data_IF_975254852132
#
_entry.id   IF_975254852132
#
_cell.length_a   1.000
_cell.length_b   1.000
_cell.length_c   1.000
_cell.angle_alpha   90.00
_cell.angle_beta   90.00
_cell.angle_gamma   90.00
#
_symmetry.space_group_name_H-M   'P 1'
#
loop_
_entity.id
_entity.type
_entity.pdbx_description
1 polymer ?
#
# COMPACT_ATOMS: atom_id res chain seq x y z
N UNK A 1 -31.58 -17.93 21.74
CA UNK A 1 -31.75 -17.02 19.66
C UNK A 1 -29.81 -16.46 19.78
N UNK A 2 -29.79 -17.18 18.33
CA UNK A 2 -28.00 -16.53 18.29
C UNK A 2 -28.16 -14.75 18.27
N UNK A 3 -27.07 -14.34 19.43
CA UNK A 3 -27.53 -12.84 18.86
C UNK A 3 -26.63 -12.26 17.88
N UNK A 4 -27.27 -11.59 17.18
CA UNK A 4 -26.57 -10.87 15.96
C UNK A 4 -25.90 -9.94 15.12
N UNK A 5 -24.92 -10.76 14.28
CA UNK A 5 -23.49 -10.29 13.89
C UNK A 5 -23.71 -9.41 13.36
N UNK A 6 -22.67 -8.49 13.08
CA UNK A 6 -23.22 -7.17 12.12
C UNK A 6 -21.86 -7.78 10.87
N UNK A 7 -22.47 -7.57 9.46
CA UNK A 7 -21.57 -8.34 8.43
C UNK A 7 -21.66 -6.40 7.57
N UNK A 8 -20.45 -7.12 6.75
CA UNK A 8 -20.38 -5.95 5.91
C UNK A 8 -20.33 -6.62 4.35
N UNK A 9 -21.00 -6.41 3.52
CA UNK A 9 -21.33 -6.87 2.08
C UNK A 9 -20.74 -6.07 0.74
N UNK A 10 -19.81 -6.00 0.49
CA UNK A 10 -18.74 -5.44 -1.16
C UNK A 10 -20.83 -5.47 -1.80
N UNK A 11 -21.13 -4.08 -2.81
CA UNK A 11 -21.70 -4.60 -3.80
C UNK A 11 -21.22 -4.21 -4.99
N UNK A 12 -21.19 -4.30 -6.08
CA UNK A 12 -20.65 -4.56 -7.82
C UNK A 12 -21.71 -4.95 -8.68
N UNK A 13 -22.06 -3.72 -9.18
CA UNK A 13 -23.00 -4.46 -11.01
C UNK A 13 -22.00 -3.58 -11.75
N UNK A 14 -21.58 -4.18 -13.17
CA UNK A 14 -21.46 -3.78 -14.20
C UNK A 14 -22.37 -3.84 -15.30
N UNK A 15 -23.31 -4.70 -15.85
CA UNK A 15 -23.99 -5.10 -16.95
C UNK A 15 -25.88 -4.81 -16.78
N UNK A 16 -25.74 -3.96 -17.89
CA UNK A 16 -27.51 -4.03 -17.66
C UNK A 16 -27.56 -2.72 -16.80
N UNK A 17 -28.94 -2.89 -16.05
CA UNK A 17 -29.92 -1.76 -15.37
C UNK A 17 -28.84 -1.85 -13.79
N UNK A 18 -27.84 -1.68 -13.48
CA UNK A 18 -26.81 -1.39 -12.40
C UNK A 18 -27.28 -1.00 -11.05
N UNK A 19 -28.07 -0.16 -11.30
CA UNK A 19 -28.65 0.35 -9.97
C UNK A 19 -29.89 -0.76 -9.52
N UNK A 20 -30.86 -0.74 -10.66
CA UNK A 20 -31.95 -1.81 -9.79
C UNK A 20 -31.20 -3.45 -9.73
N UNK A 21 -30.15 -3.97 -10.31
CA UNK A 21 -29.57 -4.97 -9.81
C UNK A 21 -29.38 -4.86 -8.38
N UNK A 22 -28.52 -3.68 -7.67
CA UNK A 22 -27.92 -4.13 -6.31
C UNK A 22 -29.45 -3.28 -5.81
N UNK A 23 -30.36 -2.61 -5.98
CA UNK A 23 -31.62 -2.65 -4.90
C UNK A 23 -32.57 -3.71 -5.17
N UNK A 24 -32.33 -4.80 -6.42
CA UNK A 24 -32.73 -6.32 -6.18
C UNK A 24 -32.20 -7.19 -5.12
N UNK A 25 -30.89 -6.33 -5.38
CA UNK A 25 -30.04 -7.84 -4.71
C UNK A 25 -30.53 -7.11 -3.18
N UNK A 26 -30.13 -6.10 -2.62
CA UNK A 26 -30.30 -5.22 -1.06
C UNK A 26 -31.86 -6.13 -0.68
N UNK A 27 -32.97 -5.79 -1.66
CA UNK A 27 -34.07 -6.46 -0.83
C UNK A 27 -34.39 -8.10 -1.30
N UNK A 28 -33.83 -8.51 -1.77
CA UNK A 28 -33.51 -10.07 -1.73
C UNK A 28 -33.13 -10.81 -0.48
N UNK A 29 -32.03 -9.97 0.57
CA UNK A 29 -31.41 -9.85 1.69
C UNK A 29 -32.22 -9.61 2.75
N UNK A 30 -32.55 -8.47 2.61
CA UNK A 30 -33.89 -8.14 3.64
C UNK A 30 -34.97 -9.15 3.76
N UNK A 31 -35.11 -9.60 2.55
CA UNK A 31 -36.22 -10.63 3.10
C UNK A 31 -36.10 -12.07 3.55
N UNK A 32 -34.89 -12.35 3.48
CA UNK A 32 -34.04 -13.47 3.77
C UNK A 32 -34.78 -13.19 5.95
N UNK A 33 -34.93 -14.38 6.81
CA UNK A 33 -35.94 -13.91 7.58
C UNK A 33 -34.42 -13.85 8.90
N UNK A 34 -33.72 -14.24 8.76
CA UNK A 34 -32.26 -14.17 9.02
C UNK A 34 -31.00 -13.02 9.23
N UNK A 35 -31.71 -12.17 8.06
CA UNK A 35 -30.75 -11.02 7.81
C UNK A 35 -31.55 -9.67 7.82
N UNK A 36 -31.44 -8.75 8.68
CA UNK A 36 -31.69 -7.21 8.07
C UNK A 36 -30.70 -6.31 7.68
N UNK A 37 -30.83 -5.71 6.70
CA UNK A 37 -30.35 -4.99 6.24
C UNK A 37 -30.18 -3.07 6.33
N UNK A 38 -29.46 -3.18 7.27
CA UNK A 38 -29.16 -2.13 8.18
C UNK A 38 -29.22 -0.60 7.82
N UNK A 39 -27.75 -0.96 6.76
CA UNK A 39 -27.22 0.74 6.48
C UNK A 39 -26.46 0.29 5.58
N UNK A 40 -26.48 1.59 3.90
CA UNK A 40 -25.93 1.10 2.80
C UNK A 40 -24.99 2.63 2.67
N UNK A 41 -23.96 2.32 1.95
CA UNK A 41 -22.77 3.42 1.70
C UNK A 41 -23.39 4.13 0.44
N UNK A 42 -22.85 5.52 0.01
CA UNK A 42 -23.04 5.99 -0.84
C UNK A 42 -22.45 4.43 -2.46
N UNK A 43 -23.43 4.72 -3.78
CA UNK A 43 -22.81 4.13 -4.49
C UNK A 43 -22.40 4.76 -5.71
N UNK A 44 -20.82 4.22 -5.71
CA UNK A 44 -19.94 5.64 -6.63
C UNK A 44 -19.98 4.74 -8.26
N UNK A 45 -19.77 5.41 -9.36
CA UNK A 45 -19.00 4.54 -10.60
C UNK A 45 -17.51 4.40 -10.53
N UNK A 46 -16.75 3.24 -10.62
CA UNK A 46 -15.31 2.88 -11.06
C UNK A 46 -15.12 2.48 -11.71
N UNK A 47 -13.82 2.82 -12.34
CA UNK A 47 -13.49 2.20 -13.70
C UNK A 47 -12.93 0.51 -13.16
N UNK A 48 -13.10 -0.44 -14.40
CA UNK A 48 -12.91 -1.51 -13.94
C UNK A 48 -11.66 -1.86 -13.54
N UNK A 49 -11.00 -2.95 -12.58
CA UNK A 49 -10.09 -3.38 -12.12
C UNK A 49 -8.92 -3.76 -13.42
N UNK A 50 -8.14 -3.71 -14.38
CA UNK A 50 -7.64 -4.94 -15.12
C UNK A 50 -7.92 -4.00 -16.07
N UNK A 51 -8.53 -5.23 -17.22
CA UNK A 51 -8.88 -5.27 -18.70
C UNK A 51 -9.53 -3.80 -19.11
N UNK A 52 -8.83 -2.87 -19.66
CA UNK A 52 -9.64 -1.75 -20.57
C UNK A 52 -10.69 -1.98 -20.82
N UNK A 53 -11.32 -3.22 -21.36
CA UNK A 53 -12.61 -3.26 -22.29
C UNK A 53 -13.57 -3.64 -21.60
N UNK A 54 -13.77 -3.41 -20.19
CA UNK A 54 -15.25 -3.72 -19.46
C UNK A 54 -15.74 -2.69 -19.22
N UNK A 55 -17.66 -1.89 -19.20
CA UNK A 55 -17.95 -1.34 -18.64
C UNK A 55 -17.48 -0.98 -17.12
N UNK A 56 -17.76 0.62 -16.52
CA UNK A 56 -17.77 0.93 -15.52
C UNK A 56 -18.71 0.11 -14.57
N UNK A 57 -18.01 0.23 -12.99
CA UNK A 57 -18.79 -0.58 -12.12
C UNK A 57 -19.65 0.49 -11.39
N UNK A 58 -20.80 0.29 -10.74
CA UNK A 58 -21.31 0.75 -9.86
C UNK A 58 -20.96 -0.66 -8.57
N UNK A 59 -20.18 0.14 -7.83
CA UNK A 59 -19.96 -0.22 -6.72
C UNK A 59 -20.21 0.56 -5.18
N UNK A 60 -20.73 -0.20 -3.97
CA UNK A 60 -21.12 0.27 -2.45
C UNK A 60 -20.45 -1.08 -1.60
N UNK A 61 -21.25 -0.66 -0.85
CA UNK A 61 -21.24 -1.32 0.65
C UNK A 61 -22.18 -1.23 1.37
N UNK A 62 -22.99 -2.18 1.99
CA UNK A 62 -24.09 -2.36 3.32
C UNK A 62 -23.45 -3.38 4.35
N UNK A 63 -24.31 -2.67 5.31
CA UNK A 63 -24.25 -3.21 6.78
C UNK A 63 -25.07 -4.06 6.78
N UNK A 64 -25.06 -5.12 7.29
CA UNK A 64 -26.61 -6.10 7.52
C UNK A 64 -26.31 -6.71 9.19
N UNK A 65 -27.22 -6.91 9.71
CA UNK A 65 -27.32 -7.87 10.86
C UNK A 65 -27.85 -8.78 10.79
N UNK A 66 -27.09 -10.36 11.22
CA UNK A 66 -27.36 -11.63 10.88
C UNK A 66 -27.37 -12.57 12.10
N UNK A 67 -28.18 -13.33 11.87
CA UNK A 67 -28.13 -15.08 12.79
C UNK A 67 -27.32 -16.08 12.11
N UNK A 68 -27.09 -16.17 10.62
CA UNK A 68 -26.36 -16.76 10.00
C UNK A 68 -24.99 -17.15 10.14
N UNK A 69 -24.50 -18.51 10.05
CA UNK A 69 -22.95 -18.49 10.36
C UNK A 69 -22.45 -17.89 8.77
N UNK A 70 -21.16 -17.66 8.96
CA UNK A 70 -20.37 -17.16 7.91
C UNK A 70 -20.90 -18.05 6.48
N UNK A 71 -20.58 -19.38 6.59
CA UNK A 71 -20.92 -19.98 5.39
C UNK A 71 -21.94 -19.88 4.57
N UNK A 72 -23.55 -20.04 5.66
CA UNK A 72 -24.59 -20.10 5.36
C UNK A 72 -24.79 -18.36 4.89
N UNK A 73 -24.41 -17.27 5.46
CA UNK A 73 -24.41 -15.96 5.01
C UNK A 73 -23.60 -15.98 3.40
N UNK A 74 -22.74 -16.74 3.45
CA UNK A 74 -22.17 -17.01 1.89
C UNK A 74 -22.89 -17.42 1.05
N UNK A 75 -23.66 -18.54 1.33
CA UNK A 75 -24.35 -19.44 0.41
C UNK A 75 -25.71 -18.42 0.07
N UNK A 76 -26.50 -17.45 0.59
CA UNK A 76 -27.32 -16.70 0.29
C UNK A 76 -27.35 -15.63 -0.13
N UNK A 77 -25.80 -14.84 0.00
CA UNK A 77 -25.05 -14.71 -1.41
C UNK A 77 -24.62 -14.71 -2.33
N UNK A 78 -24.38 -15.67 -2.50
CA UNK A 78 -24.57 -16.83 -3.73
C UNK A 78 -25.47 -17.06 -4.52
N UNK A 79 -26.94 -17.51 -4.02
CA UNK A 79 -28.04 -17.86 -3.94
C UNK A 79 -28.81 -16.27 -5.09
N UNK A 80 -28.37 -15.56 -4.06
CA UNK A 80 -28.92 -14.18 -4.67
C UNK A 80 -28.12 -13.35 -5.89
N UNK A 81 -26.85 -14.14 -5.97
CA UNK A 81 -26.15 -13.44 -7.22
C UNK A 81 -27.00 -15.01 -8.28
N UNK A 82 -27.01 -15.92 -8.21
CA UNK A 82 -27.50 -17.03 -9.06
C UNK A 82 -28.82 -16.20 -9.25
N UNK A 83 -29.49 -15.52 -8.66
CA UNK A 83 -31.15 -15.33 -9.24
C UNK A 83 -31.20 -14.15 -9.91
N UNK A 84 -30.03 -13.13 -9.68
CA UNK A 84 -30.43 -11.78 -9.96
C UNK A 84 -29.42 -11.81 -11.69
N UNK A 85 -28.92 -12.72 -11.91
CA UNK A 85 -28.25 -12.86 -12.78
C UNK A 85 -27.05 -13.65 -13.69
N UNK A 86 -27.04 -15.45 -13.19
CA UNK A 86 -25.93 -15.93 -13.61
C UNK A 86 -26.26 -16.42 -14.91
N UNK A 87 -25.74 -16.14 -16.13
CA UNK A 87 -25.04 -16.89 -17.41
C UNK A 87 -23.89 -17.25 -16.84
N UNK A 88 -23.91 -18.48 -16.52
CA UNK A 88 -22.19 -19.19 -16.28
C UNK A 88 -21.11 -18.87 -17.22
N UNK A 89 -20.11 -18.23 -17.50
CA UNK A 89 -18.96 -17.99 -17.92
C UNK A 89 -17.93 -17.47 -17.34
N UNK A 90 -17.02 -18.20 -17.08
CA UNK A 90 -16.31 -17.75 -15.77
C UNK A 90 -15.18 -16.59 -15.89
N UNK A 91 -14.80 -16.64 -14.48
CA UNK A 91 -13.61 -15.62 -14.25
C UNK A 91 -13.83 -14.11 -13.92
N UNK A 92 -13.45 -12.81 -13.78
CA UNK A 92 -13.23 -11.81 -14.19
C UNK A 92 -14.68 -11.38 -15.19
N UNK A 93 -15.57 -11.77 -15.71
CA UNK A 93 -15.99 -11.42 -16.33
C UNK A 93 -17.01 -10.51 -16.05
N UNK A 94 -17.88 -10.02 -17.05
CA UNK A 94 -18.85 -8.63 -16.72
C UNK A 94 -20.15 -9.56 -16.07
N UNK A 95 -20.46 -8.74 -14.63
CA UNK A 95 -22.02 -9.71 -14.01
C UNK A 95 -23.15 -8.74 -13.76
N UNK A 96 -24.28 -9.13 -13.52
CA UNK A 96 -25.42 -8.08 -13.12
C UNK A 96 -25.36 -7.70 -12.13
N UNK A 97 -24.66 -8.49 -10.65
CA UNK A 97 -24.36 -8.09 -9.38
C UNK A 97 -23.11 -9.10 -9.26
N UNK A 98 -22.83 -8.85 -8.27
CA UNK A 98 -21.82 -8.87 -7.14
C UNK A 98 -21.34 -9.14 -5.98
N UNK A 99 -21.55 -10.06 -5.14
CA UNK A 99 -21.77 -9.55 -3.45
C UNK A 99 -20.50 -10.06 -3.30
N UNK A 100 -19.77 -9.46 -2.35
CA UNK A 100 -18.68 -9.96 -1.24
C UNK A 100 -18.79 -10.02 0.20
N UNK A 101 -18.78 -10.87 0.78
CA UNK A 101 -18.61 -10.95 2.62
C UNK A 101 -17.15 -10.18 2.63
N UNK A 102 -17.14 -9.09 3.24
CA UNK A 102 -15.96 -8.31 3.29
C UNK A 102 -15.60 -8.81 4.86
N UNK A 103 -16.90 -8.02 5.95
CA UNK A 103 -16.46 -8.51 7.66
C UNK A 103 -17.52 -9.50 8.26
N UNK A 104 -17.03 -9.68 8.75
CA UNK A 104 -18.27 -10.46 9.80
C UNK A 104 -17.93 -10.19 11.28
N UNK A 105 -18.42 -9.47 12.42
CA UNK A 105 -17.79 -9.16 13.04
C UNK A 105 -16.43 -9.02 13.60
N UNK A 106 -15.90 -9.51 14.33
CA UNK A 106 -14.41 -9.42 14.66
C UNK A 106 -13.05 -10.85 13.95
N UNK A 107 -14.63 -11.76 13.30
CA UNK A 107 -14.09 -13.20 13.13
C UNK A 107 -12.56 -12.99 12.03
N UNK A 108 -11.80 -14.12 11.70
CA UNK A 108 -10.79 -14.42 11.45
C UNK A 108 -11.07 -15.86 10.60
N UNK A 109 -11.34 -15.96 9.39
CA UNK A 109 -12.01 -17.41 8.96
C UNK A 109 -11.05 -17.43 7.80
N UNK A 110 -10.36 -19.01 7.96
CA UNK A 110 -9.60 -19.59 6.41
C UNK A 110 -9.97 -20.74 6.34
N UNK A 111 -11.43 -20.80 5.46
CA UNK A 111 -11.78 -22.23 4.96
C UNK A 111 -11.57 -22.19 3.30
N UNK A 112 -11.65 -23.03 2.94
CA UNK A 112 -10.71 -23.41 1.12
C UNK A 112 -12.32 -22.62 0.40
N UNK A 113 -12.90 -22.48 0.87
CA UNK A 113 -14.13 -21.84 0.22
C UNK A 113 -14.64 -20.42 0.65
N UNK A 114 -13.86 -19.98 1.88
CA UNK A 114 -14.39 -18.58 2.30
C UNK A 114 -13.19 -18.19 3.53
N UNK A 115 -12.91 -16.95 3.15
CA UNK A 115 -11.95 -16.16 3.66
C UNK A 115 -12.22 -15.17 4.08
N UNK A 116 -12.57 -14.66 5.47
CA UNK A 116 -12.80 -13.28 6.18
C UNK A 116 -12.02 -12.77 6.90
N UNK A 117 -11.48 -11.48 7.23
CA UNK A 117 -11.90 -10.68 6.41
C UNK A 117 -12.01 -10.43 4.86
N UNK A 118 -12.49 -10.22 3.69
CA UNK A 118 -12.08 -10.37 2.60
C UNK A 118 -10.84 -10.20 1.78
N UNK A 119 -9.96 -11.02 1.20
CA UNK A 119 -8.20 -10.83 1.31
C UNK A 119 -7.77 -9.77 0.63
N UNK A 120 -9.00 -9.19 -0.58
CA UNK A 120 -8.62 -7.82 -1.09
C UNK A 120 -8.68 -6.77 -1.17
N UNK A 121 -10.02 -6.55 0.43
CA UNK A 121 -10.80 -5.40 0.84
C UNK A 121 -9.68 -3.92 0.84
N UNK A 122 -8.57 -4.30 1.35
CA UNK A 122 -7.57 -3.59 1.92
C UNK A 122 -6.94 -2.78 0.69
N UNK A 123 -7.12 -3.46 -0.61
CA UNK A 123 -6.29 -2.81 -2.00
C UNK A 123 -7.88 -1.87 -2.57
N UNK A 124 -8.61 -1.75 -2.19
CA UNK A 124 -9.89 -1.27 -3.08
C UNK A 124 -10.71 -0.24 -2.16
N UNK A 125 -10.39 1.00 -2.50
CA UNK A 125 -10.79 2.28 -2.09
C UNK A 125 -12.32 2.58 -2.78
N UNK A 126 -13.15 1.88 -2.99
CA UNK A 126 -14.30 2.03 -3.01
C UNK A 126 -15.03 1.51 -2.17
N UNK A 127 -14.54 -0.05 -1.63
CA UNK A 127 -14.74 -0.46 -0.26
C UNK A 127 -14.31 0.30 1.06
N UNK A 128 -13.24 0.52 1.20
CA UNK A 128 -13.13 1.54 2.75
C UNK A 128 -13.99 2.59 2.41
N UNK A 129 -13.82 3.11 1.50
CA UNK A 129 -14.47 4.67 1.50
C UNK A 129 -16.06 4.07 1.84
N UNK A 130 -16.74 3.38 1.05
CA UNK A 130 -18.02 3.06 1.54
C UNK A 130 -18.08 2.43 3.12
N UNK A 131 -17.06 1.63 3.55
CA UNK A 131 -16.63 1.11 5.04
C UNK A 131 -16.62 2.67 5.83
N UNK A 132 -15.86 3.61 5.47
CA UNK A 132 -15.58 4.80 5.93
C UNK A 132 -16.76 5.60 6.10
N UNK A 133 -17.69 5.54 5.33
CA UNK A 133 -19.47 6.38 5.84
C UNK A 133 -20.15 5.62 6.50
N UNK A 134 -19.90 4.07 6.81
CA UNK A 134 -21.13 2.97 7.69
C UNK A 134 -20.02 3.11 8.92
N UNK A 135 -18.90 2.95 9.50
CA UNK A 135 -18.82 2.70 10.29
C UNK A 135 -16.42 3.09 10.30
N UNK A 136 -16.01 4.11 10.13
CA UNK A 136 -14.80 4.10 9.28
C UNK A 136 -13.77 3.76 10.76
N UNK A 137 -13.85 3.27 12.23
CA UNK A 137 -13.27 3.62 13.40
C UNK A 137 -13.54 1.91 13.47
N UNK A 138 -14.12 1.27 12.75
CA UNK A 138 -14.05 -0.57 12.47
C UNK A 138 -12.37 -0.66 12.43
N UNK A 139 -12.08 -1.69 13.62
CA UNK A 139 -10.95 -2.14 13.63
C UNK A 139 -10.82 -3.56 12.60
N UNK A 140 -10.09 -3.26 11.61
CA UNK A 140 -10.19 -4.68 10.73
C UNK A 140 -9.07 -5.55 11.36
N UNK A 141 -9.98 -6.92 11.89
CA UNK A 141 -8.99 -7.78 12.28
C UNK A 141 -7.67 -8.45 12.23
N UNK A 142 -7.10 -8.73 11.18
CA UNK A 142 -5.84 -8.81 10.41
C UNK A 142 -4.81 -7.76 10.73
N UNK A 143 -5.19 -6.46 10.01
CA UNK A 143 -4.13 -5.43 10.16
C UNK A 143 -4.27 -4.93 11.36
N UNK A 144 -5.33 -4.95 12.49
CA UNK A 144 -5.24 -4.45 13.79
C UNK A 144 -5.09 -2.80 13.86
N UNK A 145 -6.21 -2.19 12.62
CA UNK A 145 -6.22 -0.92 11.78
C UNK A 145 -7.52 -0.40 11.86
N UNK A 146 -7.68 0.73 11.72
CA UNK A 146 -9.07 1.23 11.72
C UNK A 146 -8.96 1.37 9.90
N UNK A 147 -10.25 1.04 9.88
CA UNK A 147 -10.62 1.20 8.07
C UNK A 147 -10.47 2.44 7.69
N UNK A 148 -10.41 3.20 8.07
CA UNK A 148 -9.92 4.89 8.06
C UNK A 148 -8.69 4.83 7.78
N UNK A 149 -7.98 4.06 8.55
CA UNK A 149 -6.30 4.26 8.34
C UNK A 149 -6.14 3.40 6.92
N UNK A 150 -6.82 2.06 6.95
CA UNK A 150 -6.41 1.16 5.85
C UNK A 150 -6.52 2.19 4.35
N UNK A 151 -8.28 3.08 4.47
CA UNK A 151 -8.16 4.12 3.16
C UNK A 151 -6.76 5.09 3.25
N UNK A 152 -6.93 5.39 4.31
CA UNK A 152 -5.23 6.67 3.96
C UNK A 152 -4.60 5.74 3.45
N UNK A 153 -3.93 4.97 3.66
CA UNK A 153 -2.60 4.26 2.76
C UNK A 153 -3.16 4.10 1.18
N UNK A 154 -4.13 4.20 0.90
CA UNK A 154 -4.12 3.70 -0.33
C UNK A 154 -4.90 5.45 -1.29
N UNK A 155 -4.42 6.44 -0.54
CA UNK A 155 -5.08 7.57 -1.21
C UNK A 155 -6.34 7.74 -1.94
N UNK A 156 -7.29 6.36 -2.48
CA UNK A 156 -8.18 6.67 -3.26
C UNK A 156 -8.02 6.23 -4.43
N UNK A 157 -6.56 5.40 -4.40
CA UNK A 157 -6.04 4.65 -5.71
C UNK A 157 -7.07 2.83 -5.23
N UNK A 158 -6.65 2.54 -6.13
CA UNK A 158 -7.38 0.50 -5.83
C UNK A 158 -6.03 0.10 -6.71
N UNK A 159 -5.39 -1.26 -5.88
CA UNK A 159 -4.52 -1.78 -6.65
C UNK A 159 -4.58 -2.98 -6.57
N UNK A 160 -4.02 -3.84 -7.51
CA UNK A 160 -4.01 -5.47 -7.99
C UNK A 160 -2.61 -5.78 -7.48
N UNK A 161 -2.81 -7.03 -7.09
CA UNK A 161 -1.49 -7.53 -6.91
C UNK A 161 -1.21 -8.18 -7.47
N UNK A 162 0.34 -8.20 -8.46
CA UNK A 162 0.48 -8.58 -9.63
C UNK A 162 1.77 -10.25 -9.02
N UNK A 163 1.29 -11.47 -8.79
CA UNK A 163 2.40 -12.20 -8.26
C UNK A 163 3.61 -12.83 -9.51
N UNK A 164 3.24 -12.10 -10.80
CA UNK A 164 4.25 -12.31 -11.70
C UNK A 164 5.46 -11.25 -11.95
N UNK A 165 5.27 -10.32 -11.44
CA UNK A 165 6.05 -9.05 -11.16
C UNK A 165 6.80 -8.97 -10.12
N UNK A 166 7.84 -8.21 -10.09
CA UNK A 166 8.87 -8.08 -8.81
C UNK A 166 7.70 -7.47 -7.63
N UNK A 167 8.44 -8.14 -6.17
CA UNK A 167 7.58 -7.51 -5.20
C UNK A 167 8.73 -5.82 -4.37
N UNK A 168 9.06 -5.15 -4.77
CA UNK A 168 9.62 -4.42 -4.22
C UNK A 168 8.78 -3.49 -3.11
N UNK A 169 9.57 -3.49 -2.19
CA UNK A 169 9.03 -2.62 -0.74
C UNK A 169 10.04 -1.91 -0.79
N UNK A 170 9.57 -0.13 -0.60
CA UNK A 170 10.69 0.70 -0.48
C UNK A 170 10.31 1.18 1.17
N UNK A 171 11.35 1.72 1.55
CA UNK A 171 11.26 2.21 2.68
C UNK A 171 12.04 4.01 2.92
N UNK A 172 11.06 4.81 2.97
CA UNK A 172 10.94 6.53 2.83
C UNK A 172 11.04 6.92 3.92
N UNK A 173 11.72 8.35 3.99
CA UNK A 173 11.90 9.74 4.99
C UNK A 173 13.50 10.23 5.05
N UNK A 174 13.08 10.79 5.94
CA UNK A 174 14.57 11.86 6.06
C UNK A 174 15.40 11.21 6.37
N UNK A 175 17.28 11.92 6.15
CA UNK A 175 18.30 10.93 6.63
C UNK A 175 18.33 10.93 8.40
N UNK A 176 19.03 9.92 9.11
CA UNK A 176 18.91 9.57 10.51
C UNK A 176 17.48 9.34 10.94
N UNK A 177 16.36 9.33 10.28
CA UNK A 177 14.88 8.21 10.72
C UNK A 177 14.89 6.86 11.19
N UNK A 178 15.72 6.20 10.28
CA UNK A 178 15.82 4.84 10.50
C UNK A 178 15.85 3.95 9.79
N UNK A 179 15.40 4.20 8.41
CA UNK A 179 15.66 3.74 7.50
C UNK A 179 16.39 2.19 7.12
N UNK A 180 17.39 2.11 7.23
CA UNK A 180 18.39 1.26 6.93
C UNK A 180 17.96 0.06 8.20
N UNK A 181 18.06 0.27 9.39
CA UNK A 181 17.47 -0.28 10.49
C UNK A 181 16.52 -1.29 10.40
N UNK A 182 15.17 -0.64 10.00
CA UNK A 182 14.28 -1.02 9.62
C UNK A 182 14.01 -1.82 8.68
N UNK A 183 14.52 -1.83 7.69
CA UNK A 183 14.92 -2.49 6.24
C UNK A 183 15.96 -3.60 6.67
N UNK A 184 16.60 -3.44 7.45
CA UNK A 184 17.38 -5.03 8.03
C UNK A 184 16.78 -5.63 8.05
N UNK A 185 15.89 -5.09 9.53
CA UNK A 185 15.38 -6.15 10.41
C UNK A 185 14.01 -7.01 9.91
N UNK A 186 13.48 -5.92 8.61
CA UNK A 186 12.48 -6.61 8.35
C UNK A 186 12.82 -7.92 6.69
N UNK A 187 14.06 -7.23 6.84
CA UNK A 187 14.33 -8.33 5.82
C UNK A 187 14.94 -9.88 6.29
N UNK A 188 15.17 -9.75 7.40
CA UNK A 188 15.46 -11.08 8.60
C UNK A 188 14.25 -11.69 8.40
N UNK A 189 13.40 -10.92 8.87
CA UNK A 189 11.48 -11.80 9.11
C UNK A 189 11.32 -12.16 8.01
N UNK A 190 11.09 -11.54 6.42
CA UNK A 190 10.75 -11.64 5.46
C UNK A 190 11.24 -12.70 4.46
N UNK A 191 12.48 -12.93 4.85
CA UNK A 191 13.32 -13.71 3.89
C UNK A 191 13.98 -12.76 2.64
N UNK A 192 14.12 -11.59 3.07
CA UNK A 192 13.71 -10.84 1.33
C UNK A 192 15.60 -10.44 1.49
N UNK A 193 15.63 -9.89 -0.08
CA UNK A 193 16.26 -9.35 -0.40
C UNK A 193 16.84 -7.70 -0.27
N UNK A 194 18.39 -7.30 0.02
CA UNK A 194 18.12 -5.90 0.51
C UNK A 194 18.98 -5.61 -0.51
N UNK A 195 18.36 -3.75 -1.04
CA UNK A 195 18.77 -2.85 -2.53
C UNK A 195 19.28 -1.50 -1.28
N UNK A 196 20.46 -1.46 -0.75
CA UNK A 196 20.72 -0.28 -0.57
C UNK A 196 21.24 0.89 -1.23
N UNK A 197 21.07 1.89 -0.40
CA UNK A 197 21.92 2.81 -1.33
C UNK A 197 23.48 2.93 -1.07
N UNK A 198 23.73 3.87 -2.50
CA UNK A 198 25.79 3.92 -1.99
C UNK A 198 26.26 5.42 -1.44
N UNK A 199 25.92 4.98 -0.44
CA UNK A 199 26.15 6.45 0.44
C UNK A 199 27.73 6.49 0.32
N UNK A 200 28.55 5.32 1.17
CA UNK A 200 29.84 5.05 0.97
C UNK A 200 30.79 5.33 -0.07
N UNK A 201 30.47 4.70 -1.49
CA UNK A 201 30.79 4.64 -2.40
C UNK A 201 30.68 5.98 -3.72
N UNK A 202 29.98 7.17 -3.16
CA UNK A 202 29.59 8.33 -3.93
C UNK A 202 30.78 9.26 -3.98
N UNK A 203 31.76 9.20 -4.79
CA UNK A 203 32.85 9.90 -4.48
C UNK A 203 32.80 11.72 -4.35
N UNK A 204 31.79 12.13 -4.76
CA UNK A 204 31.67 13.42 -5.03
C UNK A 204 30.87 13.86 -3.35
N UNK A 205 30.07 13.03 -2.74
CA UNK A 205 29.01 13.32 -1.71
C UNK A 205 29.83 14.03 -0.43
N UNK A 206 31.00 13.74 -0.10
CA UNK A 206 32.02 14.30 0.91
C UNK A 206 32.00 15.76 0.51
N UNK A 207 32.22 15.87 -1.04
CA UNK A 207 32.75 17.41 -1.52
C UNK A 207 31.77 18.14 -1.28
N UNK A 208 30.29 17.60 -1.80
CA UNK A 208 29.45 18.34 -1.66
C UNK A 208 29.15 18.88 -0.17
N UNK A 209 28.82 18.21 0.69
CA UNK A 209 28.68 18.24 2.10
C UNK A 209 29.82 19.25 2.83
N UNK A 210 31.04 19.08 2.17
CA UNK A 210 32.39 20.22 2.40
C UNK A 210 32.49 21.43 1.84
N UNK A 211 30.66 21.88 1.04
CA UNK A 211 30.71 23.19 0.73
C UNK A 211 30.61 23.24 -0.95
N UNK A 212 31.16 21.75 -1.86
CA UNK A 212 31.74 22.21 -2.93
C UNK A 212 30.63 22.10 -3.76
N UNK A 213 29.60 23.28 -3.98
CA UNK A 213 28.39 22.91 -4.88
C UNK A 213 28.60 22.75 -5.84
N UNK A 214 29.50 23.02 -6.84
CA UNK A 214 29.93 22.72 -7.93
C UNK A 214 29.88 20.71 -8.53
N UNK A 215 29.95 20.12 -7.43
CA UNK A 215 30.08 18.47 -7.63
C UNK A 215 28.69 18.17 -7.29
N UNK A 216 27.57 19.11 -6.92
CA UNK A 216 26.45 18.49 -6.57
C UNK A 216 25.55 18.14 -8.06
N UNK A 217 26.02 18.43 -9.10
CA UNK A 217 25.48 18.36 -9.90
C UNK A 217 26.01 16.10 -10.22
N UNK A 218 27.28 15.64 -9.91
CA UNK A 218 27.61 14.86 -10.47
C UNK A 218 27.56 13.54 -9.22
N UNK A 219 27.46 14.19 -7.76
CA UNK A 219 26.54 13.53 -6.86
C UNK A 219 25.30 13.08 -7.03
N UNK A 220 24.20 13.85 -7.54
CA UNK A 220 22.96 13.56 -7.66
C UNK A 220 22.50 12.30 -9.14
N UNK A 221 23.90 12.90 -10.23
CA UNK A 221 23.23 11.72 -11.38
C UNK A 221 24.50 10.48 -10.74
N UNK A 222 25.20 10.76 -10.31
CA UNK A 222 25.73 8.91 -9.43
C UNK A 222 24.59 8.24 -8.66
N UNK A 223 23.99 9.12 -7.78
CA UNK A 223 22.76 8.74 -6.92
C UNK A 223 21.77 8.34 -8.26
N UNK A 224 21.36 8.94 -9.15
CA UNK A 224 20.05 8.47 -9.86
C UNK A 224 21.14 7.29 -10.70
N UNK A 225 21.55 6.88 -11.29
CA UNK A 225 22.37 6.00 -12.52
C UNK A 225 22.24 4.87 -11.37
N UNK A 226 22.96 4.84 -10.34
CA UNK A 226 22.67 3.37 -9.56
C UNK A 226 21.43 2.96 -9.12
N UNK A 227 20.71 4.02 -8.27
CA UNK A 227 18.80 3.62 -7.91
C UNK A 227 18.36 3.35 -9.11
N UNK A 228 18.43 3.80 -10.28
CA UNK A 228 18.23 2.96 -11.47
C UNK A 228 18.22 2.03 -11.91
N UNK A 229 19.54 1.74 -11.94
CA UNK A 229 20.20 0.14 -11.95
C UNK A 229 19.65 -0.61 -11.22
N UNK A 230 19.58 -0.37 -9.82
CA UNK A 230 19.25 -1.19 -8.93
C UNK A 230 17.52 -1.25 -8.89
N UNK A 231 16.96 -0.72 -9.08
CA UNK A 231 15.32 -0.77 -9.40
C UNK A 231 15.17 -0.97 -10.76
N UNK A 232 15.76 -1.44 -11.93
CA UNK A 232 15.17 -1.96 -12.97
C UNK A 232 14.46 -3.64 -12.79
N UNK A 233 13.25 -3.74 -13.37
CA UNK A 233 12.84 -4.74 -13.33
C UNK A 233 13.63 -6.29 -13.66
N UNK A 234 14.80 -6.21 -14.32
CA UNK A 234 15.68 -7.08 -15.03
C UNK A 234 16.23 -7.24 -13.50
N UNK A 235 17.00 -6.21 -12.83
CA UNK A 235 17.63 -6.43 -11.58
C UNK A 235 17.01 -6.85 -9.95
N UNK A 236 16.09 -7.08 -10.37
CA UNK A 236 15.06 -7.47 -9.04
C UNK A 236 14.81 -9.38 -9.33
N UNK A 237 15.21 -9.56 -7.77
CA UNK A 237 14.66 -11.20 -7.79
C UNK A 237 13.11 -11.13 -8.21
N UNK A 238 12.77 -11.97 -8.59
CA UNK A 238 11.48 -12.38 -9.13
C UNK A 238 10.79 -13.53 -8.26
N UNK A 239 12.10 -14.14 -7.37
CA UNK A 239 12.01 -15.13 -6.28
C UNK A 239 11.44 -14.83 -4.78
N UNK A 240 12.13 -13.60 -4.44
CA UNK A 240 11.83 -13.03 -3.50
C UNK A 240 10.90 -11.73 -2.92
N UNK A 241 10.57 -11.05 -2.12
CA UNK A 241 10.63 -9.68 -1.68
C UNK A 241 11.68 -8.65 -1.95
N UNK A 242 12.31 -7.89 -2.55
CA UNK A 242 13.14 -6.68 -2.23
C UNK A 242 13.01 -5.39 -1.56
N UNK A 243 13.40 -5.86 -0.59
CA UNK A 243 13.49 -4.27 0.63
C UNK A 243 14.80 -3.54 0.08
N UNK A 244 14.13 -1.49 -0.46
CA UNK A 244 14.90 -0.82 -0.69
C UNK A 244 14.54 0.20 1.25
N UNK A 245 16.00 0.54 1.54
CA UNK A 245 15.99 1.82 2.15
C UNK A 245 16.03 3.33 1.63
N UNK A 246 14.73 3.18 0.24
CA UNK A 246 15.18 4.56 -0.09
C UNK A 246 13.46 4.58 -0.97
N UNK A 247 13.08 5.80 -1.42
CA UNK A 247 12.12 5.75 -2.54
C UNK A 247 12.66 6.74 -4.10
N UNK A 248 12.30 5.97 -5.18
CA UNK A 248 12.78 6.68 -6.27
C UNK A 248 12.78 8.16 -6.05
N UNK A 249 11.83 8.20 -6.42
CA UNK A 249 11.52 9.71 -6.36
C UNK A 249 11.52 10.98 -5.70
N UNK A 250 12.61 10.26 -4.28
CA UNK A 250 13.37 11.19 -3.54
C UNK A 250 14.56 11.59 -3.95
N UNK A 251 14.85 11.44 -5.72
CA UNK A 251 15.84 12.34 -6.32
C UNK A 251 15.67 13.57 -6.53
N UNK A 252 14.41 14.08 -6.63
CA UNK A 252 13.82 15.25 -6.99
C UNK A 252 14.01 16.08 -5.77
N UNK A 253 13.68 15.41 -4.05
CA UNK A 253 13.47 16.54 -3.22
C UNK A 253 15.22 16.65 -3.10
N UNK A 254 16.01 15.95 -3.41
CA UNK A 254 17.74 16.62 -3.39
C UNK A 254 17.98 17.06 -4.33
N UNK A 255 18.02 16.80 -5.97
CA UNK A 255 18.38 18.18 -6.61
C UNK A 255 17.52 19.11 -6.62
N UNK A 256 16.52 19.46 -6.19
CA UNK A 256 16.15 20.58 -5.89
C UNK A 256 17.18 21.29 -4.96
N UNK A 257 17.14 20.93 -4.05
CA UNK A 257 17.81 21.20 -2.98
C UNK A 257 19.24 21.75 -2.69
N UNK A 258 19.90 21.00 -3.63
CA UNK A 258 21.42 20.91 -3.97
C UNK A 258 22.08 21.88 -5.50
N UNK A 259 21.00 21.45 -6.20
CA UNK A 259 21.46 22.02 -7.87
C UNK A 259 21.18 23.35 -7.76
N UNK A 260 21.58 24.02 -8.54
CA UNK A 260 21.61 25.38 -9.50
C UNK A 260 20.20 25.09 -10.40
N UNK A 261 20.01 26.39 -10.69
CA UNK A 261 18.55 26.20 -11.80
C UNK A 261 18.93 25.76 -13.29
N UNK A 262 20.10 25.64 -13.64
CA UNK A 262 20.43 25.11 -14.53
C UNK A 262 21.31 23.83 -14.73
N UNK A 263 21.75 23.28 -13.83
CA UNK A 263 21.71 22.07 -13.19
C UNK A 263 20.57 21.27 -12.88
N UNK A 264 19.48 22.03 -12.04
CA UNK A 264 18.27 21.07 -12.09
C UNK A 264 17.52 21.01 -13.22
N UNK A 265 17.70 21.88 -14.36
CA UNK A 265 16.80 21.40 -15.37
C UNK A 265 17.03 20.50 -16.32
N UNK A 266 18.65 20.51 -16.50
CA UNK A 266 19.60 19.56 -16.92
C UNK A 266 19.14 18.27 -16.38
N UNK A 267 19.34 18.12 -14.90
CA UNK A 267 19.02 17.19 -14.31
C UNK A 267 17.65 16.29 -14.14
N UNK A 268 16.57 17.39 -14.20
CA UNK A 268 15.22 16.86 -14.56
C UNK A 268 14.78 15.98 -15.82
N UNK A 269 15.42 16.57 -17.01
CA UNK A 269 15.56 15.96 -18.36
C UNK A 269 15.55 14.31 -17.74
N UNK A 270 17.42 14.33 -17.63
CA UNK A 270 17.77 13.10 -17.31
C UNK A 270 16.69 11.83 -16.46
N UNK A 271 16.20 12.51 -15.50
CA UNK A 271 15.83 11.73 -14.49
C UNK A 271 14.37 11.30 -15.39
N UNK A 272 13.58 12.05 -16.34
CA UNK A 272 12.56 11.54 -16.52
C UNK A 272 12.88 10.57 -16.99
N UNK A 273 14.23 9.98 -18.06
CA UNK A 273 14.74 8.68 -19.27
C UNK A 273 14.60 7.94 -17.77
N UNK A 274 15.40 8.01 -17.14
CA UNK A 274 15.68 7.00 -15.98
C UNK A 274 14.40 6.36 -15.32
N UNK A 275 13.21 7.31 -15.15
CA UNK A 275 11.88 7.27 -14.03
C UNK A 275 11.84 6.34 -15.03
N UNK A 276 11.40 6.20 -16.09
CA UNK A 276 10.73 5.64 -17.14
C UNK A 276 11.20 3.84 -16.99
N UNK A 277 12.80 3.85 -16.72
CA UNK A 277 13.26 2.26 -16.40
C UNK A 277 13.20 1.24 -15.42
N UNK A 278 12.72 2.38 -14.41
CA UNK A 278 12.13 1.73 -12.99
C UNK A 278 11.07 1.21 -12.66
N UNK A 279 10.99 -0.15 -11.59
CA UNK A 279 9.97 -0.53 -11.38
C UNK A 279 9.51 0.49 -10.15
N UNK A 280 7.84 0.72 -10.03
CA UNK A 280 7.52 1.34 -9.13
C UNK A 280 7.35 0.43 -7.91
N UNK A 281 7.18 0.81 -6.90
CA UNK A 281 7.19 -0.64 -5.33
C UNK A 281 5.70 -0.65 -5.09
N UNK A 282 5.24 -1.91 -5.23
CA UNK A 282 4.09 -2.03 -4.25
C UNK A 282 3.51 -2.27 -3.05
N UNK A 283 4.77 -1.45 -2.72
CA UNK A 283 4.66 -0.80 -1.17
C UNK A 283 5.01 0.16 -0.72
N UNK A 284 4.99 1.08 -0.09
CA UNK A 284 5.99 2.49 0.81
C UNK A 284 5.96 2.20 2.01
N UNK A 285 6.57 2.18 2.88
CA UNK A 285 6.59 2.76 4.28
C UNK A 285 7.62 3.91 4.22
N UNK A 286 6.58 4.96 4.51
CA UNK A 286 7.07 6.08 4.90
C UNK A 286 7.52 6.08 6.67
N UNK A 287 8.46 6.05 6.52
CA UNK A 287 9.30 6.28 8.27
C UNK A 287 9.19 7.50 8.92
N UNK A 288 8.67 8.16 10.18
CA UNK A 288 8.09 9.07 10.60
C UNK A 288 8.96 9.53 12.07
N UNK A 289 9.90 11.13 11.97
CA UNK A 289 10.53 10.94 13.33
C UNK A 289 10.40 12.99 13.51
N UNK A 290 10.44 13.10 14.52
CA UNK A 290 11.17 14.46 14.57
C UNK A 290 12.60 14.98 14.35
N UNK A 291 12.78 16.01 13.50
CA UNK A 291 14.01 16.54 12.98
C UNK A 291 15.31 16.39 14.15
N UNK A 292 14.57 16.67 14.96
CA UNK A 292 15.77 16.37 16.58
C UNK A 292 15.90 15.22 16.91
N UNK A 293 15.21 14.41 16.80
CA UNK A 293 15.61 12.66 17.05
C UNK A 293 16.46 11.97 15.64
N UNK A 294 15.96 12.71 14.57
CA UNK A 294 17.02 12.39 13.37
C UNK A 294 18.53 12.55 13.83
N UNK A 295 18.43 14.45 14.08
CA UNK A 295 19.40 14.82 14.18
C UNK A 295 20.66 14.04 15.15
N UNK A 296 20.03 13.81 16.27
CA UNK A 296 20.30 12.72 17.60
C UNK A 296 21.29 11.66 16.95
N UNK A 297 20.68 10.36 15.99
CA UNK A 297 20.63 9.91 15.57
C UNK A 297 22.09 9.81 14.35
N UNK A 298 21.95 11.19 13.35
CA UNK A 298 22.95 10.97 12.88
C UNK A 298 24.23 11.34 13.67
N UNK A 299 24.26 12.27 14.62
CA UNK A 299 25.59 12.39 15.06
C UNK A 299 26.24 10.98 16.18
N UNK A 300 25.20 10.23 16.49
CA UNK A 300 25.39 8.79 16.84
C UNK A 300 26.25 7.92 15.69
N UNK A 301 25.75 8.24 14.49
CA UNK A 301 26.70 7.27 13.06
C UNK A 301 27.46 8.26 13.16
N UNK A 302 28.02 9.57 13.57
CA UNK A 302 28.91 9.95 13.11
C UNK A 302 30.17 9.48 11.99
N UNK A 303 29.25 10.19 10.69
CA UNK A 303 30.39 10.15 9.66
C UNK A 303 30.37 11.57 9.04
N UNK A 304 31.59 11.18 9.04
CA UNK A 304 32.44 12.83 8.83
C UNK A 304 31.69 13.90 7.97
N UNK A 305 31.37 13.84 6.84
CA UNK A 305 30.27 14.72 5.67
C UNK A 305 28.98 14.98 6.78
N UNK A 306 28.12 14.52 7.61
CA UNK A 306 27.18 14.92 8.17
C UNK A 306 27.17 15.59 9.31
N UNK A 307 28.25 16.05 9.75
CA UNK A 307 28.75 17.15 10.72
C UNK A 307 27.81 18.43 10.83
N UNK A 308 27.65 18.96 9.45
CA UNK A 308 27.08 20.14 9.29
C UNK A 308 25.56 19.91 8.94
N UNK A 309 24.87 18.83 9.70
CA UNK A 309 23.22 19.01 9.13
C UNK A 309 22.27 19.49 10.24
N UNK A 310 22.27 20.46 10.06
CA UNK A 310 21.22 20.94 11.10
C UNK A 310 19.83 20.65 11.39
N UNK A 311 19.06 20.79 12.20
CA UNK A 311 17.78 20.88 12.76
C UNK A 311 16.73 21.53 11.50
N UNK A 312 16.90 22.64 11.51
CA UNK A 312 16.37 23.50 10.05
C UNK A 312 16.54 22.86 8.78
N UNK A 313 17.74 22.14 8.48
CA UNK A 313 17.71 21.41 7.24
C UNK A 313 16.75 19.77 7.30
N UNK A 314 17.25 19.39 8.34
CA UNK A 314 16.11 18.44 8.46
C UNK A 314 14.32 18.55 8.33
N UNK A 315 14.40 19.39 9.23
CA UNK A 315 13.04 20.24 9.17
C UNK A 315 12.39 20.46 7.60
N UNK A 316 13.10 21.23 7.25
CA UNK A 316 13.01 21.57 5.37
C UNK A 316 12.69 19.93 4.64
N UNK A 317 13.61 19.02 4.83
CA UNK A 317 14.02 18.00 4.18
C UNK A 317 12.42 17.07 4.53
N UNK A 318 11.86 16.82 5.79
CA UNK A 318 11.14 16.51 6.06
C UNK A 318 9.68 17.10 5.46
N UNK A 319 9.94 18.34 4.97
CA UNK A 319 8.41 19.18 4.83
C UNK A 319 8.51 18.65 2.87
N UNK A 320 9.61 18.43 2.95
CA UNK A 320 9.59 17.92 1.17
C UNK A 320 8.99 16.52 1.12
N UNK A 321 9.43 15.41 1.96
CA UNK A 321 8.79 14.38 1.95
C UNK A 321 7.26 14.04 2.21
N UNK A 322 6.76 15.21 3.41
CA UNK A 322 5.16 15.63 2.92
C UNK A 322 4.73 15.96 2.44
N UNK A 323 5.24 16.68 0.91
CA UNK A 323 4.89 17.35 0.18
C UNK A 323 4.98 16.12 -1.01
N UNK A 324 5.86 14.96 -1.40
CA UNK A 324 5.89 13.87 -2.19
C UNK A 324 4.82 12.72 -1.57
N UNK A 325 4.37 12.71 -0.28
CA UNK A 325 3.35 11.76 0.09
C UNK A 325 1.97 11.97 0.46
N UNK A 326 1.63 13.38 0.22
CA UNK A 326 0.35 14.39 0.45
C UNK A 326 -0.62 13.56 -1.27
N UNK A 327 0.44 13.57 -1.89
CA UNK A 327 -0.20 13.28 -3.17
C UNK A 327 0.46 11.69 -3.69
N UNK A 328 0.37 11.15 -2.88
CA UNK A 328 0.95 9.31 -3.45
C UNK A 328 0.04 8.36 -3.79
N UNK A 329 0.03 8.11 -5.42
CA UNK A 329 -0.91 7.33 -5.38
C UNK A 329 -0.45 5.81 -6.40
N UNK A 330 0.78 5.78 -6.20
CA UNK A 330 2.19 4.96 -7.47
C UNK A 330 1.32 3.36 -6.61
N UNK A 331 1.39 3.63 -5.37
CA UNK A 331 1.22 2.18 -4.44
C UNK A 331 0.24 2.27 -3.20
N UNK A 332 0.08 1.41 -2.43
CA UNK A 332 -0.33 1.75 -0.83
C UNK A 332 1.01 2.09 -0.30
N UNK A 333 0.89 3.61 0.73
CA UNK A 333 1.51 3.65 1.49
C UNK A 333 0.97 3.99 3.07
N UNK A 334 2.52 2.92 3.90
CA UNK A 334 2.35 3.09 5.76
C UNK A 334 3.17 3.98 5.61
N UNK A 335 2.88 5.02 6.68
CA UNK A 335 2.94 5.89 7.42
C UNK A 335 3.66 5.56 8.82
N UNK A 336 4.77 5.03 9.44
CA UNK A 336 5.00 4.60 10.94
C UNK A 336 5.64 5.46 11.14
N UNK A 337 5.64 6.16 12.45
CA UNK A 337 6.72 6.48 13.72
C UNK A 337 7.70 5.59 14.13
N UNK A 338 8.74 6.25 13.94
CA UNK A 338 10.25 5.67 14.07
C UNK A 338 10.11 5.11 15.87
N UNK A 339 9.27 5.81 16.83
CA UNK A 339 9.07 5.20 18.09
C UNK A 339 8.05 3.97 18.29
N UNK A 340 7.49 3.77 17.16
CA UNK A 340 7.06 2.52 17.46
C UNK A 340 7.46 1.26 16.46
N UNK A 341 8.88 1.68 16.07
CA UNK A 341 9.42 0.39 15.66
C UNK A 341 10.56 0.40 16.67
N UNK A 342 10.65 0.49 18.34
CA UNK A 342 11.99 0.56 19.04
C UNK A 342 12.60 -0.44 18.78
N UNK A 343 13.86 -0.13 18.87
CA UNK A 343 15.44 -1.24 18.64
C UNK A 343 15.25 -2.16 19.02
N UNK A 344 14.49 -2.29 20.00
CA UNK A 344 13.85 -3.92 20.60
C UNK A 344 13.03 -4.45 20.66
N UNK A 345 12.26 -3.40 20.29
CA UNK A 345 10.36 -4.13 20.38
C UNK A 345 10.37 -5.19 18.92
N UNK A 346 10.10 -6.31 18.96
CA UNK A 346 9.60 -7.34 18.54
C UNK A 346 8.79 -7.48 17.72
N UNK A 347 7.43 -7.70 18.84
CA UNK A 347 6.38 -7.48 18.42
C UNK A 347 5.68 -6.59 17.47
N UNK A 348 6.30 -5.06 17.37
CA UNK A 348 6.03 -3.86 16.08
C UNK A 348 6.76 -4.05 15.28
N UNK A 349 7.60 -5.04 14.98
CA UNK A 349 8.47 -5.42 13.91
C UNK A 349 8.22 -6.44 13.46
N UNK A 350 7.36 -7.96 14.14
CA UNK A 350 6.55 -8.46 13.31
C UNK A 350 5.02 -8.19 13.12
N UNK A 351 4.82 -7.33 13.73
CA UNK A 351 3.25 -6.36 13.39
C UNK A 351 3.40 -6.15 11.78
N UNK A 352 4.67 -4.66 11.50
CA UNK A 352 4.76 -4.53 10.35
C UNK A 352 4.95 -5.32 8.99
N UNK A 353 5.86 -6.67 9.66
CA UNK A 353 6.05 -7.44 8.22
C UNK A 353 4.34 -8.09 8.44
N UNK A 354 3.63 -8.59 8.81
CA UNK A 354 2.57 -8.95 8.72
C UNK A 354 1.90 -7.92 7.76
N UNK A 355 1.83 -6.19 7.80
CA UNK A 355 1.38 -5.74 7.28
C UNK A 355 1.87 -5.52 5.73
N UNK A 356 3.74 -5.64 5.50
CA UNK A 356 4.00 -6.19 3.99
C UNK A 356 3.19 -7.15 3.52
N UNK A 357 3.51 -8.05 4.20
CA UNK A 357 3.30 -9.74 3.54
C UNK A 357 1.57 -9.21 3.21
N UNK A 358 0.45 -8.77 3.93
CA UNK A 358 -0.31 -8.24 2.98
C UNK A 358 -0.78 -7.70 1.53
N UNK A 359 0.46 -7.04 1.17
CA UNK A 359 1.00 -5.98 0.24
C UNK A 359 1.83 -6.52 -1.00
N UNK A 360 2.62 -7.74 -0.73
CA UNK A 360 2.97 -8.51 -1.73
C UNK A 360 2.47 -9.59 -1.45
N UNK A 361 2.86 -10.40 -2.65
CA UNK A 361 2.14 -11.32 -2.72
C UNK A 361 3.58 -12.90 -2.61
N UNK A 362 3.28 -13.87 -1.48
CA UNK A 362 4.16 -14.89 -1.38
C UNK A 362 4.08 -15.88 -2.71
N UNK A 363 4.90 -16.09 -3.35
CA UNK A 363 5.34 -17.62 -3.95
C UNK A 363 5.70 -18.56 -3.22
N UNK A 364 4.97 -19.69 -2.95
CA UNK A 364 4.95 -20.91 -2.49
C UNK A 364 6.27 -21.15 -3.13
N UNK A 365 7.34 -21.21 -2.20
CA UNK A 365 8.92 -22.00 -2.80
C UNK A 365 8.15 -23.44 -3.34
N UNK A 366 7.98 -24.14 -4.54
CA UNK A 366 7.99 -25.14 -4.35
C UNK A 366 9.25 -26.37 -4.71
N UNK A 367 9.49 -26.95 -3.34
CA UNK A 367 10.19 -27.74 -2.57
C UNK A 367 10.55 -28.79 -3.75
N UNK A 368 11.38 -28.56 -4.93
CA UNK A 368 12.37 -29.06 -5.64
C UNK A 368 12.45 -30.30 -5.02
N UNK A 369 12.17 -31.39 -4.67
CA UNK A 369 12.20 -32.66 -4.07
C UNK A 369 13.32 -33.62 -5.02
#
# INVERSE_FOLDING_TARGET
>A
MAEPTAAYIGLGSNLGDRQRAIKEALAALDRHPEIEVTRISDIKETAPLGRASQPYYLNGVAEIRTTLSPESLLSVLMTTEDVLGRTRRGGWGPRTIDLDLLLFGQRVIRLPHLIVPHPQMHLRSFVLDGLCQLKGDLVHPLFNESVRELARRLGGGNFVLDPAGPQLVSIGGPIGVGKTTLMKRLATTLDAETLREPYDTNPFLPQVYAGRKELALDSQLYFLLHRADQLRAEALSPECVSLTDYVFQKELIYARRLLDAEQLKLYERVHEVFAATVKDPVLVIYLEDSPERCLERIRRRNRPYEQQITVEFLDALRGDYERLFEGWRTCPLIRLPASEIGISDEGALEHVALQVKAYVTERERVAVG
#
